data_IF_256042404833
#
_entry.id   IF_256042404833
#
_cell.length_a   1.000
_cell.length_b   1.000
_cell.length_c   1.000
_cell.angle_alpha   90.00
_cell.angle_beta   90.00
_cell.angle_gamma   90.00
#
_symmetry.space_group_name_H-M   'P 1'
#
loop_
_entity.id
_entity.type
_entity.pdbx_description
1 polymer ?
#
# COMPACT_ATOMS: atom_id res chain seq x y z
N UNK A 1 -32.34 -64.58 -44.26
CA UNK A 1 -31.43 -65.04 -45.92
C UNK A 1 -31.01 -63.67 -45.86
N UNK A 2 -29.64 -63.57 -47.06
CA UNK A 2 -29.04 -62.93 -48.05
C UNK A 2 -27.54 -62.51 -47.43
N UNK A 3 -26.42 -62.94 -48.45
CA UNK A 3 -25.09 -62.68 -48.28
C UNK A 3 -24.67 -61.44 -48.80
N UNK A 4 -23.64 -61.02 -48.29
CA UNK A 4 -22.50 -59.84 -48.93
C UNK A 4 -22.48 -59.05 -49.86
N UNK A 5 -21.51 -57.94 -49.37
CA UNK A 5 -20.40 -57.63 -49.95
C UNK A 5 -19.37 -56.95 -49.18
N UNK A 6 -17.98 -57.57 -49.73
CA UNK A 6 -17.22 -56.92 -49.49
C UNK A 6 -17.17 -55.34 -49.89
N UNK A 7 -16.11 -54.60 -49.56
CA UNK A 7 -15.11 -53.81 -50.34
C UNK A 7 -14.26 -53.08 -49.31
N UNK A 8 -12.69 -53.37 -49.31
CA UNK A 8 -11.55 -52.81 -48.76
C UNK A 8 -11.86 -51.32 -49.19
N UNK A 9 -11.29 -50.64 -48.23
CA UNK A 9 -9.75 -49.59 -48.60
C UNK A 9 -9.55 -48.97 -47.57
N UNK A 10 -8.36 -49.60 -47.91
CA UNK A 10 -6.77 -49.14 -46.43
C UNK A 10 -7.12 -47.49 -46.20
N UNK A 11 -6.84 -47.45 -45.20
CA UNK A 11 -6.80 -46.01 -44.36
C UNK A 11 -5.48 -46.44 -43.52
N UNK A 12 -4.05 -45.80 -43.90
CA UNK A 12 -3.11 -45.90 -43.45
C UNK A 12 -2.91 -45.23 -41.92
N UNK A 13 -2.26 -45.59 -40.97
CA UNK A 13 -1.84 -45.72 -39.65
C UNK A 13 -0.60 -44.29 -39.64
N UNK A 14 -1.22 -43.64 -39.01
CA UNK A 14 -0.11 -42.55 -38.80
C UNK A 14 -0.12 -42.17 -37.21
N UNK A 15 0.68 -42.78 -36.62
CA UNK A 15 0.81 -43.12 -35.08
C UNK A 15 1.65 -41.93 -34.87
N UNK A 16 1.26 -40.63 -35.07
CA UNK A 16 2.30 -39.81 -34.15
C UNK A 16 2.35 -39.45 -33.17
N UNK A 17 3.11 -40.45 -32.17
CA UNK A 17 3.13 -40.01 -30.89
C UNK A 17 4.07 -38.72 -30.45
N UNK A 18 3.63 -37.70 -30.47
CA UNK A 18 4.69 -37.05 -29.84
C UNK A 18 4.23 -36.74 -28.03
N UNK A 19 5.58 -37.53 -27.53
CA UNK A 19 5.19 -37.47 -26.28
C UNK A 19 5.63 -35.94 -25.82
N UNK A 20 4.71 -35.29 -25.65
CA UNK A 20 5.42 -33.51 -24.87
C UNK A 20 5.21 -34.24 -23.18
N UNK A 21 6.69 -33.69 -23.06
CA UNK A 21 6.63 -33.87 -21.47
C UNK A 21 6.60 -32.18 -21.07
N UNK A 22 5.39 -32.02 -20.98
CA UNK A 22 5.20 -30.72 -20.88
C UNK A 22 5.84 -30.83 -19.00
N UNK A 23 7.23 -30.58 -18.78
CA UNK A 23 7.50 -29.75 -17.33
C UNK A 23 7.04 -28.80 -17.09
N UNK A 24 5.63 -28.86 -16.29
CA UNK A 24 4.64 -28.02 -15.14
C UNK A 24 6.03 -27.86 -14.64
N UNK A 25 6.57 -26.47 -14.62
CA UNK A 25 7.35 -26.23 -13.61
C UNK A 25 6.39 -25.58 -12.62
N UNK A 26 6.73 -26.26 -10.79
CA UNK A 26 5.75 -25.63 -10.04
C UNK A 26 5.94 -24.38 -10.04
N UNK A 27 4.88 -23.69 -10.13
CA UNK A 27 4.38 -22.08 -9.66
C UNK A 27 5.03 -22.13 -8.65
N UNK A 28 6.24 -21.35 -8.26
CA UNK A 28 6.98 -20.75 -6.97
C UNK A 28 5.61 -20.14 -6.16
N UNK A 29 5.14 -20.71 -5.31
CA UNK A 29 4.72 -20.36 -4.66
C UNK A 29 4.52 -18.78 -3.90
N UNK A 30 3.95 -17.94 -4.60
CA UNK A 30 4.69 -16.72 -4.24
C UNK A 30 4.01 -16.22 -2.41
N UNK A 31 4.95 -16.01 -1.96
CA UNK A 31 4.65 -15.72 -0.31
C UNK A 31 3.79 -14.80 -0.42
N UNK A 32 3.57 -15.07 0.92
CA UNK A 32 1.98 -13.63 0.91
C UNK A 32 2.93 -12.40 0.85
N UNK A 33 1.78 -10.98 -0.37
CA UNK A 33 2.48 -10.28 -0.62
C UNK A 33 2.67 -8.67 0.63
N UNK A 34 2.59 -9.42 1.86
CA UNK A 34 3.07 -8.54 3.69
C UNK A 34 3.60 -9.44 4.30
N UNK A 35 4.08 -8.83 5.09
CA UNK A 35 4.68 -9.63 6.43
C UNK A 35 3.59 -10.73 7.30
N UNK A 36 3.91 -11.35 7.89
CA UNK A 36 2.92 -11.95 9.30
C UNK A 36 2.56 -10.79 10.19
N UNK A 37 3.64 -9.56 10.15
CA UNK A 37 3.49 -8.68 11.67
C UNK A 37 2.39 -7.93 10.61
N UNK A 38 2.77 -7.40 9.67
CA UNK A 38 1.82 -6.55 9.04
C UNK A 38 -0.20 -7.49 8.93
N UNK A 39 0.19 -8.70 8.36
CA UNK A 39 -1.11 -9.24 8.50
C UNK A 39 -1.66 -9.70 9.76
N UNK A 40 -1.02 -9.19 10.87
CA UNK A 40 -1.89 -9.63 12.21
C UNK A 40 -2.23 -8.04 12.49
N UNK A 41 -1.16 -7.27 12.32
CA UNK A 41 -1.65 -5.83 12.82
C UNK A 41 -3.29 -5.28 12.17
N UNK A 42 -3.38 -6.42 11.13
CA UNK A 42 -4.77 -5.67 10.40
C UNK A 42 -5.84 -6.52 10.67
N UNK A 43 -5.30 -7.55 11.09
CA UNK A 43 -6.96 -9.00 11.38
C UNK A 43 -8.15 -8.73 12.09
N UNK A 44 -7.84 -7.48 13.08
CA UNK A 44 -8.97 -7.21 13.62
C UNK A 44 -9.85 -5.69 12.52
N UNK A 45 -9.25 -4.61 12.35
CA UNK A 45 -10.04 -3.78 11.54
C UNK A 45 -9.14 -2.75 12.13
N UNK A 46 -8.50 -2.67 13.49
CA UNK A 46 -7.87 -1.27 13.74
C UNK A 46 -6.68 -1.61 14.02
N UNK A 47 -5.85 -0.40 13.36
CA UNK A 47 -4.27 -0.19 13.94
C UNK A 47 -3.98 0.30 15.21
N UNK A 48 -3.37 -0.15 16.08
CA UNK A 48 -2.99 0.49 17.53
C UNK A 48 -1.61 1.23 17.09
N UNK A 49 -1.05 2.15 17.98
CA UNK A 49 -0.47 2.91 17.84
C UNK A 49 0.77 1.83 17.86
N UNK A 50 1.30 0.72 18.80
CA UNK A 50 2.01 -0.55 19.04
C UNK A 50 2.53 -0.84 17.64
N UNK A 51 1.16 -1.55 16.68
CA UNK A 51 1.17 -2.25 15.72
C UNK A 51 1.80 -1.31 14.74
N UNK A 52 1.61 -0.11 14.54
CA UNK A 52 1.86 0.91 13.36
C UNK A 52 3.28 1.42 13.95
N UNK A 53 3.87 1.34 14.97
CA UNK A 53 5.23 1.90 15.25
C UNK A 53 6.16 0.01 14.92
N UNK A 54 5.23 -1.21 15.56
CA UNK A 54 6.17 -2.25 15.16
C UNK A 54 6.04 -2.45 13.60
N UNK A 55 5.57 -1.98 12.87
CA UNK A 55 5.74 -2.23 11.02
C UNK A 55 7.02 -1.22 10.86
N UNK A 56 6.46 -0.29 11.35
CA UNK A 56 7.69 0.96 11.23
C UNK A 56 9.17 0.62 11.36
N UNK A 57 8.76 -0.08 12.72
CA UNK A 57 10.59 -0.75 13.11
C UNK A 57 10.78 -1.87 12.68
N UNK A 58 9.88 -2.67 11.52
CA UNK A 58 9.99 -4.00 10.40
C UNK A 58 10.79 -3.30 9.35
N UNK A 59 10.50 -2.15 8.72
CA UNK A 59 10.56 -1.46 7.98
C UNK A 59 11.74 -0.74 7.69
N UNK A 60 12.04 -0.06 9.28
CA UNK A 60 13.45 0.75 9.35
C UNK A 60 14.44 -0.15 9.52
N UNK A 61 14.76 -1.45 9.86
CA UNK A 61 15.24 -2.70 9.85
C UNK A 61 15.66 -3.55 8.83
N UNK A 62 14.40 -3.46 7.61
CA UNK A 62 14.94 -4.02 6.48
C UNK A 62 15.82 -2.93 5.29
N UNK A 63 15.23 -1.55 5.69
CA UNK A 63 16.26 -0.82 4.98
C UNK A 63 17.76 -0.82 5.28
N UNK A 64 17.87 -0.78 6.90
CA UNK A 64 19.35 -0.97 7.38
C UNK A 64 20.26 -2.19 6.88
N UNK A 65 19.14 -3.33 7.00
CA UNK A 65 20.05 -4.55 6.54
C UNK A 65 19.76 -4.49 5.45
N UNK A 66 19.49 -3.70 4.15
CA UNK A 66 20.34 -3.39 2.58
C UNK A 66 20.98 -2.46 2.79
N UNK A 67 21.44 -1.79 3.53
CA UNK A 67 22.68 -1.29 3.65
C UNK A 67 22.06 0.93 3.29
N UNK A 68 20.71 0.75 3.67
CA UNK A 68 20.42 2.16 3.52
C UNK A 68 19.04 2.05 4.30
N UNK A 69 20.05 2.84 5.73
CA UNK A 69 19.27 3.07 6.85
C UNK A 69 18.46 4.42 6.67
N UNK A 70 17.26 4.66 7.30
CA UNK A 70 16.58 5.69 7.26
C UNK A 70 16.84 6.74 7.97
N UNK A 71 16.87 8.10 7.44
CA UNK A 71 17.75 9.17 8.37
C UNK A 71 16.59 10.17 9.17
N UNK A 72 17.18 11.36 9.54
CA UNK A 72 16.24 12.29 10.06
C UNK A 72 15.05 12.05 10.87
N UNK A 73 14.98 10.56 11.46
CA UNK A 73 14.05 10.17 11.84
C UNK A 73 12.99 10.99 13.55
N UNK A 74 11.94 11.04 13.50
CA UNK A 74 11.51 11.97 14.22
C UNK A 74 9.73 11.29 14.26
N UNK A 75 9.21 12.26 15.57
CA UNK A 75 8.27 11.62 15.70
C UNK A 75 6.97 12.91 15.65
N UNK A 76 5.70 12.85 14.84
CA UNK A 76 5.23 14.25 14.61
C UNK A 76 3.54 13.81 15.16
N UNK A 77 3.65 13.93 16.24
CA UNK A 77 2.48 13.83 16.58
C UNK A 77 2.41 12.01 16.39
N UNK A 78 1.27 12.06 15.59
CA UNK A 78 0.38 10.75 15.56
C UNK A 78 1.31 9.84 14.47
N UNK A 79 2.16 10.42 13.46
CA UNK A 79 3.28 10.45 12.41
C UNK A 79 4.70 9.82 13.16
N UNK A 80 5.30 8.81 12.40
CA UNK A 80 6.50 8.76 12.06
C UNK A 80 7.15 9.43 10.90
N UNK A 81 8.04 9.91 10.82
CA UNK A 81 8.13 10.34 9.67
C UNK A 81 9.86 9.99 10.00
N UNK A 82 10.50 10.26 8.75
CA UNK A 82 12.00 9.68 8.16
C UNK A 82 12.57 10.13 7.07
N UNK A 83 13.65 10.34 6.25
CA UNK A 83 14.53 10.75 4.95
C UNK A 83 14.83 9.33 4.74
N UNK A 84 13.83 8.68 3.34
CA UNK A 84 14.35 7.62 2.63
C UNK A 84 15.75 8.13 1.52
N UNK A 85 17.22 7.32 1.78
CA UNK A 85 18.04 7.70 0.94
C UNK A 85 17.91 7.16 -0.63
N UNK A 86 18.02 8.28 -1.60
CA UNK A 86 18.03 8.47 -2.79
C UNK A 86 18.40 7.18 -3.82
N UNK A 87 19.10 6.56 -3.19
CA UNK A 87 19.62 4.85 -3.63
C UNK A 87 19.07 4.16 -3.32
N UNK A 88 18.30 4.07 -2.53
CA UNK A 88 17.41 3.03 -2.30
C UNK A 88 16.37 2.91 -2.91
N UNK A 89 15.38 4.32 -3.06
CA UNK A 89 14.03 4.75 -3.67
C UNK A 89 14.91 4.54 -5.32
N UNK A 90 15.82 4.50 -6.21
CA UNK A 90 16.69 4.01 -7.18
C UNK A 90 16.18 2.41 -7.34
N UNK A 91 17.39 1.88 -6.49
CA UNK A 91 17.06 0.23 -6.35
C UNK A 91 15.77 -0.33 -5.70
N UNK A 92 14.70 0.23 -5.61
CA UNK A 92 13.36 0.01 -5.24
C UNK A 92 13.39 -1.10 -4.40
N UNK A 93 14.57 -0.61 -3.03
CA UNK A 93 14.25 -1.39 -2.10
C UNK A 93 13.31 -0.38 -0.90
N UNK A 94 13.31 0.78 -0.90
CA UNK A 94 12.08 1.08 -0.38
C UNK A 94 11.26 0.85 -0.53
N UNK A 95 10.49 0.57 -1.30
CA UNK A 95 9.22 0.09 -1.70
C UNK A 95 8.90 -1.14 -1.43
N UNK A 96 10.09 -2.39 -1.62
CA UNK A 96 10.24 -3.64 -0.98
C UNK A 96 10.23 -3.85 0.37
N UNK A 97 10.42 -3.10 1.10
CA UNK A 97 10.74 -2.94 2.61
C UNK A 97 9.47 -2.62 2.87
N UNK A 98 9.02 -1.08 1.81
CA UNK A 98 7.98 -0.34 2.48
C UNK A 98 6.42 -1.15 2.34
N UNK A 99 6.37 -1.92 1.45
CA UNK A 99 5.28 -2.54 1.10
C UNK A 99 5.31 -3.95 1.66
N UNK A 100 6.13 -4.57 2.33
CA UNK A 100 6.06 -5.66 2.73
C UNK A 100 5.89 -5.81 4.09
N UNK A 101 6.98 -4.92 4.82
CA UNK A 101 6.44 -4.68 6.29
C UNK A 101 5.38 -3.77 6.90
N UNK A 102 5.30 -2.86 6.51
CA UNK A 102 4.56 -1.31 6.74
C UNK A 102 3.57 -0.82 6.18
N UNK A 103 3.62 -0.46 5.14
CA UNK A 103 2.58 0.18 3.84
C UNK A 103 1.01 -0.15 4.18
N UNK A 104 0.82 -0.96 4.27
CA UNK A 104 -1.19 -1.20 4.58
C UNK A 104 -1.10 -1.06 5.85
N UNK A 105 -0.47 -1.04 6.80
CA UNK A 105 -0.61 -0.49 8.12
C UNK A 105 -0.44 1.07 8.76
N UNK A 106 0.38 1.71 7.68
CA UNK A 106 0.72 3.10 7.81
C UNK A 106 -0.53 3.95 6.81
N UNK A 107 -1.02 3.31 5.63
CA UNK A 107 -2.23 3.63 5.28
C UNK A 107 -3.36 3.90 5.91
N UNK A 108 -3.84 2.52 6.79
CA UNK A 108 -5.16 2.44 6.97
C UNK A 108 -4.75 3.18 8.79
N UNK A 109 -3.81 3.24 8.99
CA UNK A 109 -3.23 4.45 10.47
C UNK A 109 -3.46 5.92 9.83
N UNK A 110 -2.90 6.24 8.86
CA UNK A 110 -3.24 7.71 8.43
C UNK A 110 -4.42 7.97 7.96
N UNK A 111 -5.53 7.19 7.29
CA UNK A 111 -6.55 7.50 6.82
C UNK A 111 -7.50 7.53 8.06
N UNK A 112 -6.92 6.63 9.53
CA UNK A 112 -7.86 6.95 10.67
C UNK A 112 -7.87 8.21 11.70
N UNK A 113 -6.24 8.64 11.35
CA UNK A 113 -6.57 9.71 11.64
C UNK A 113 -5.74 11.04 10.52
N UNK A 114 -6.88 11.22 9.90
CA UNK A 114 -6.89 12.29 8.87
C UNK A 114 -7.78 13.70 8.97
N UNK A 115 -8.32 13.64 10.16
CA UNK A 115 -8.98 14.89 10.91
C UNK A 115 -8.14 15.06 12.25
N UNK A 116 -6.95 14.70 12.37
CA UNK A 116 -5.77 15.51 13.08
C UNK A 116 -4.52 15.33 12.46
N UNK A 117 -4.76 15.42 10.96
CA UNK A 117 -3.50 15.48 10.08
C UNK A 117 -2.90 17.05 10.24
N UNK A 118 -1.55 16.91 9.91
CA UNK A 118 -1.51 18.37 9.29
C UNK A 118 -2.26 18.81 8.66
N UNK A 119 -2.84 19.34 7.68
CA UNK A 119 -3.36 19.37 6.71
C UNK A 119 -5.36 19.85 7.06
N UNK A 120 -5.67 18.45 8.40
CA UNK A 120 -6.87 19.09 8.89
C UNK A 120 -6.69 20.39 9.83
N UNK A 121 -5.86 20.40 10.92
CA UNK A 121 -5.44 21.57 11.33
C UNK A 121 -5.12 22.96 10.96
N UNK A 122 -4.58 22.97 9.41
CA UNK A 122 -4.11 23.90 8.73
C UNK A 122 -5.51 24.54 8.09
N UNK A 123 -6.21 23.23 7.53
CA UNK A 123 -7.67 24.19 6.89
C UNK A 123 -8.45 24.66 8.21
N UNK A 124 -8.43 23.94 9.86
CA UNK A 124 -8.84 24.75 10.29
C UNK A 124 -8.85 26.18 10.98
N UNK A 125 -7.56 26.33 10.97
CA UNK A 125 -6.79 27.42 11.18
C UNK A 125 -6.89 28.41 10.17
N UNK A 126 -6.80 28.17 8.44
CA UNK A 126 -7.68 29.03 7.56
C UNK A 126 -9.37 29.32 8.13
N UNK A 127 -9.78 28.22 8.20
CA UNK A 127 -11.44 28.74 8.86
C UNK A 127 -11.64 29.56 9.96
N UNK A 128 -10.19 29.71 11.03
CA UNK A 128 -10.25 30.79 12.55
C UNK A 128 -9.62 32.04 12.17
N UNK A 129 -8.88 31.86 10.73
CA UNK A 129 -8.41 33.18 10.54
C UNK A 129 -9.20 34.32 9.68
N UNK A 130 -10.40 33.53 9.00
CA UNK A 130 -11.35 34.24 8.18
C UNK A 130 -12.40 34.42 9.62
N UNK A 131 -12.68 34.60 10.78
CA UNK A 131 -13.61 34.59 11.69
C UNK A 131 -14.82 33.40 11.58
N UNK A 132 -14.47 32.05 11.36
CA UNK A 132 -15.10 30.60 11.12
C UNK A 132 -15.10 29.94 11.91
N UNK A 133 -15.81 29.49 12.82
CA UNK A 133 -15.57 28.62 13.47
C UNK A 133 -15.27 26.71 12.30
N UNK A 134 -14.22 26.27 12.90
CA UNK A 134 -14.27 25.41 12.12
C UNK A 134 -14.67 23.80 12.81
N UNK A 135 -15.12 22.70 12.32
CA UNK A 135 -15.38 21.57 12.17
C UNK A 135 -14.54 20.45 12.89
N UNK A 136 -14.50 19.28 13.48
CA UNK A 136 -13.71 18.44 13.58
C UNK A 136 -13.41 17.47 12.39
N UNK A 137 -14.35 17.54 11.36
CA UNK A 137 -13.71 16.59 10.63
C UNK A 137 -13.18 17.48 9.10
N UNK A 138 -12.03 16.98 8.77
CA UNK A 138 -10.82 17.56 7.88
C UNK A 138 -11.81 17.84 6.54
N UNK A 139 -13.27 17.09 6.13
CA UNK A 139 -13.70 17.14 5.33
C UNK A 139 -14.25 18.30 4.99
N UNK A 140 -15.13 18.26 5.98
CA UNK A 140 -16.45 19.59 6.66
C UNK A 140 -15.83 20.88 6.77
N UNK A 141 -14.41 20.90 6.73
CA UNK A 141 -13.30 22.21 6.94
C UNK A 141 -13.11 21.87 5.61
N UNK A 142 -12.75 21.38 4.64
CA UNK A 142 -12.29 22.04 3.36
C UNK A 142 -13.96 22.43 2.73
N UNK A 143 -15.18 21.49 2.99
CA UNK A 143 -16.68 21.82 2.40
C UNK A 143 -16.92 23.61 3.01
N UNK A 144 -16.63 24.32 4.23
CA UNK A 144 -16.59 25.15 4.40
C UNK A 144 -15.82 26.28 3.78
N UNK A 145 -14.60 25.81 3.78
CA UNK A 145 -13.70 27.16 2.77
C UNK A 145 -14.31 26.95 1.20
N UNK A 146 -14.91 26.11 1.00
CA UNK A 146 -15.18 26.20 -0.54
C UNK A 146 -16.61 26.91 -0.39
N UNK A 147 -17.95 26.73 0.68
CA UNK A 147 -18.83 27.13 0.51
C UNK A 147 -19.15 28.39 0.73
N UNK A 148 -17.76 29.00 1.59
CA UNK A 148 -17.09 30.39 1.72
C UNK A 148 -16.37 31.27 0.47
N UNK A 149 -16.08 30.71 -0.41
CA UNK A 149 -15.00 31.33 -1.80
C UNK A 149 -13.96 31.30 -0.90
N UNK A 150 -13.11 30.87 -0.11
CA UNK A 150 -11.90 30.79 0.41
C UNK A 150 -10.79 30.11 -0.19
N UNK A 151 -9.73 30.67 -0.94
CA UNK A 151 -8.92 29.93 -1.41
C UNK A 151 -7.69 29.63 -1.01
N UNK A 152 -7.17 28.55 -0.96
CA UNK A 152 -6.31 27.97 -0.29
C UNK A 152 -5.08 29.13 -0.06
N UNK A 153 -4.59 29.53 -1.14
CA UNK A 153 -3.97 30.57 -1.54
C UNK A 153 -3.66 31.89 -0.49
N UNK A 154 -4.53 31.83 0.11
CA UNK A 154 -5.27 33.16 1.52
C UNK A 154 -4.85 32.79 2.45
N UNK A 155 -5.03 31.18 2.52
CA UNK A 155 -4.46 30.66 3.75
C UNK A 155 -3.35 30.75 4.50
N UNK A 156 -2.91 31.62 5.72
CA UNK A 156 -1.70 31.47 6.49
C UNK A 156 -1.09 30.21 6.54
N UNK A 157 0.25 30.15 6.36
CA UNK A 157 1.45 28.54 6.92
C UNK A 157 0.62 28.81 8.44
N UNK A 158 0.88 27.32 8.68
CA UNK A 158 0.85 26.98 10.48
C UNK A 158 2.28 26.75 10.71
N UNK A 159 2.37 28.03 11.78
CA UNK A 159 4.00 27.88 12.47
C UNK A 159 3.17 26.68 13.49
N UNK A 160 4.46 26.02 13.24
CA UNK A 160 5.04 24.19 13.68
C UNK A 160 5.67 24.78 15.26
#
# INVERSE_FOLDING_TARGET
MSLRAFLHAATLATALSLAGCSATAPAASAGPSISPQQAAALADGEVTWDEYEAGYNAFEACMADRGYPIVDKRRNGYLIEGGIPGAAVNAGIDAECYDYYWGQVDGNWQVAHDDVSYTARWLANCLRSKGITPKEKKADNADLLKANGIELTDCPTLEE
#
